data_IF_490802568626
#
_entry.id   IF_490802568626
#
_cell.length_a   1.000
_cell.length_b   1.000
_cell.length_c   1.000
_cell.angle_alpha   90.00
_cell.angle_beta   90.00
_cell.angle_gamma   90.00
#
_symmetry.space_group_name_H-M   'P 1'
#
loop_
_entity.id
_entity.type
_entity.pdbx_description
1 polymer ?
#
# COMPACT_ATOMS: atom_id res chain seq x y z
N UNK A 1 7.34 -10.36 19.75
CA UNK A 1 8.46 -9.74 20.88
C UNK A 1 7.35 -9.67 22.03
N UNK A 2 7.21 -9.18 23.30
CA UNK A 2 6.08 -8.41 24.16
C UNK A 2 6.88 -7.64 25.17
N UNK A 3 6.14 -6.65 25.83
CA UNK A 3 6.25 -5.43 26.47
C UNK A 3 7.00 -4.13 25.63
N UNK A 4 6.70 -4.57 23.94
CA UNK A 4 7.06 -3.19 23.29
C UNK A 4 6.72 -2.00 23.61
N UNK A 5 5.16 -1.67 23.80
CA UNK A 5 4.37 -0.42 24.32
C UNK A 5 5.51 0.07 25.42
N UNK A 6 5.75 -0.66 26.82
CA UNK A 6 6.61 0.24 27.43
C UNK A 6 7.52 1.01 27.53
N UNK A 7 8.15 0.93 26.00
CA UNK A 7 9.43 1.69 25.57
C UNK A 7 9.34 2.37 24.04
N UNK A 8 8.45 2.58 23.89
CA UNK A 8 7.68 3.61 23.13
C UNK A 8 8.79 4.66 22.69
N UNK A 9 9.37 5.64 23.59
CA UNK A 9 9.71 6.71 23.20
C UNK A 9 11.53 6.02 23.05
N UNK A 10 11.73 5.48 23.27
CA UNK A 10 13.17 4.62 23.02
C UNK A 10 13.13 3.82 21.75
N UNK A 11 11.97 3.79 20.98
CA UNK A 11 11.72 3.11 19.82
C UNK A 11 11.65 3.96 18.69
N UNK A 12 10.87 5.16 19.15
CA UNK A 12 10.53 6.49 18.00
C UNK A 12 11.90 6.65 17.53
N UNK A 13 13.13 7.08 18.78
CA UNK A 13 14.19 7.72 18.29
C UNK A 13 15.38 6.35 17.37
N UNK A 14 14.88 5.33 17.30
CA UNK A 14 15.20 4.73 16.31
C UNK A 14 14.87 4.08 15.10
N UNK A 15 13.11 4.51 14.70
CA UNK A 15 12.90 4.59 13.51
C UNK A 15 13.26 5.26 12.60
N UNK A 16 13.35 5.27 11.27
CA UNK A 16 14.19 6.36 10.17
C UNK A 16 12.71 6.83 9.53
N UNK A 17 12.87 7.94 9.37
CA UNK A 17 11.63 8.52 8.76
C UNK A 17 11.01 8.09 7.61
N UNK A 18 11.29 7.20 7.03
CA UNK A 18 10.51 6.46 5.94
C UNK A 18 9.77 5.58 7.03
N UNK A 19 9.87 5.09 8.33
CA UNK A 19 8.67 4.67 8.56
C UNK A 19 9.23 3.01 9.17
N UNK A 20 10.08 2.57 8.04
CA UNK A 20 10.60 1.31 9.01
C UNK A 20 12.68 1.19 8.42
N UNK A 21 12.73 0.65 8.86
CA UNK A 21 14.38 0.72 9.14
C UNK A 21 14.99 -1.04 9.67
N UNK A 22 16.26 -0.97 9.32
CA UNK A 22 16.92 -2.44 10.00
C UNK A 22 18.58 -1.83 10.63
N UNK A 23 18.19 -2.56 11.87
CA UNK A 23 18.92 -2.10 13.18
C UNK A 23 19.98 -3.73 13.70
N UNK A 24 20.77 -3.16 14.40
CA UNK A 24 21.30 -4.12 15.32
C UNK A 24 21.19 -4.52 16.93
N UNK A 25 20.52 -5.05 16.97
CA UNK A 25 20.37 -5.21 18.76
C UNK A 25 20.95 -6.78 19.18
N UNK A 26 20.87 -6.14 20.83
CA UNK A 26 21.50 -7.27 21.43
C UNK A 26 20.79 -8.09 22.51
N UNK A 27 20.78 -9.15 22.60
CA UNK A 27 19.78 -10.08 23.38
C UNK A 27 20.85 -10.19 24.83
N UNK A 28 19.92 -10.14 25.88
CA UNK A 28 20.49 -10.46 27.22
C UNK A 28 19.66 -11.36 28.19
N UNK A 29 20.62 -12.57 28.58
CA UNK A 29 19.63 -13.03 29.74
C UNK A 29 19.43 -12.52 30.95
N UNK A 30 18.36 -12.24 31.64
CA UNK A 30 17.62 -12.37 32.33
C UNK A 30 17.85 -13.23 33.66
N UNK A 31 18.31 -13.30 34.63
CA UNK A 31 18.01 -14.68 35.87
C UNK A 31 16.31 -14.29 36.12
N UNK A 32 15.67 -15.60 36.99
CA UNK A 32 14.82 -15.29 37.11
C UNK A 32 14.34 -14.37 38.37
N UNK A 33 13.72 -13.55 38.49
CA UNK A 33 13.44 -12.33 39.40
C UNK A 33 12.92 -12.79 40.93
N UNK A 34 12.55 -13.97 41.19
CA UNK A 34 11.97 -14.71 42.00
C UNK A 34 11.79 -16.73 41.86
N UNK A 35 12.03 -17.42 43.36
CA UNK A 35 11.84 -18.60 42.86
C UNK A 35 11.07 -19.63 42.32
N UNK A 36 10.18 -18.49 41.64
CA UNK A 36 8.88 -19.39 40.71
C UNK A 36 9.23 -18.75 39.14
N UNK A 37 10.02 -17.45 38.84
CA UNK A 37 9.92 -17.13 37.63
C UNK A 37 11.32 -18.09 36.83
N UNK A 38 10.92 -18.03 35.07
CA UNK A 38 11.95 -18.61 34.38
C UNK A 38 12.87 -17.61 33.89
N UNK A 39 14.31 -17.85 33.74
CA UNK A 39 15.44 -17.00 32.78
C UNK A 39 14.19 -16.51 31.44
N UNK A 40 14.59 -15.09 31.28
CA UNK A 40 14.05 -14.74 30.04
C UNK A 40 15.20 -13.94 29.31
N UNK A 41 15.06 -13.74 28.17
CA UNK A 41 15.34 -12.58 27.10
C UNK A 41 14.87 -11.77 27.09
N UNK A 42 15.81 -10.38 27.39
CA UNK A 42 15.50 -8.81 26.86
C UNK A 42 16.21 -8.78 25.41
N UNK A 43 15.79 -7.71 24.82
CA UNK A 43 16.14 -7.19 23.77
C UNK A 43 16.38 -5.89 23.80
N UNK A 44 17.54 -5.12 23.83
CA UNK A 44 17.97 -3.68 23.90
C UNK A 44 18.61 -3.31 22.31
N UNK A 45 18.25 -1.89 22.38
CA UNK A 45 19.27 -0.84 21.40
C UNK A 45 19.69 0.25 22.42
N UNK A 46 21.45 0.00 21.64
CA UNK A 46 22.26 1.18 22.77
C UNK A 46 22.22 0.93 24.11
N UNK A 47 21.87 -0.17 24.56
CA UNK A 47 22.03 -0.29 26.22
C UNK A 47 21.13 -0.58 27.17
N UNK A 48 20.04 -0.02 25.83
CA UNK A 48 18.60 0.67 26.83
C UNK A 48 17.68 -0.83 26.19
N UNK A 49 16.29 -1.19 27.07
CA UNK A 49 15.80 -2.12 27.09
C UNK A 49 14.82 -1.69 26.41
N UNK A 50 14.48 -2.56 25.26
CA UNK A 50 12.92 -1.87 24.60
C UNK A 50 11.54 -3.36 23.69
N UNK A 51 12.20 -4.31 24.85
CA UNK A 51 11.59 -5.42 24.94
C UNK A 51 12.12 -6.71 25.59
N UNK A 52 11.04 -7.48 25.64
CA UNK A 52 11.77 -9.04 26.08
C UNK A 52 10.55 -10.20 24.92
N UNK A 53 11.64 -11.00 25.14
CA UNK A 53 11.05 -12.28 24.25
C UNK A 53 9.63 -13.18 25.14
N UNK A 54 8.83 -13.91 23.97
CA UNK A 54 7.93 -14.47 25.20
C UNK A 54 8.62 -15.86 25.42
N UNK A 55 8.11 -16.70 26.95
CA UNK A 55 8.94 -17.59 27.62
C UNK A 55 9.45 -18.71 26.84
N UNK A 56 8.71 -18.94 26.05
CA UNK A 56 8.74 -20.40 24.92
C UNK A 56 10.11 -19.60 23.83
N UNK A 57 9.58 -18.46 22.85
CA UNK A 57 11.02 -18.22 22.25
C UNK A 57 11.90 -17.88 22.95
N UNK A 58 12.52 -17.01 24.37
CA UNK A 58 13.29 -17.52 25.13
C UNK A 58 14.21 -18.71 25.35
N UNK A 59 13.53 -19.57 25.67
CA UNK A 59 13.73 -20.88 26.31
C UNK A 59 14.70 -21.57 24.51
N UNK A 60 14.64 -21.14 23.55
CA UNK A 60 15.39 -21.37 22.62
C UNK A 60 16.53 -20.77 21.92
N UNK A 61 16.52 -19.52 22.92
CA UNK A 61 17.68 -18.71 22.24
C UNK A 61 18.77 -18.67 23.77
N UNK A 62 18.02 -18.99 24.81
CA UNK A 62 18.70 -19.16 26.21
C UNK A 62 20.63 -19.66 26.28
N UNK A 63 20.26 -21.04 25.23
CA UNK A 63 21.53 -21.80 25.43
C UNK A 63 22.75 -21.20 24.58
N UNK A 64 22.20 -20.29 23.34
CA UNK A 64 23.32 -19.43 22.31
C UNK A 64 24.00 -18.13 23.69
N UNK A 65 22.91 -17.94 23.73
CA UNK A 65 23.06 -16.93 24.87
C UNK A 65 24.62 -16.86 25.50
N UNK A 66 23.86 -17.81 26.39
CA UNK A 66 24.92 -18.17 27.61
C UNK A 66 26.15 -18.80 27.12
N UNK A 67 26.35 -19.25 25.71
CA UNK A 67 27.04 -20.29 24.85
C UNK A 67 28.46 -18.73 24.52
N UNK A 68 28.01 -17.76 23.65
CA UNK A 68 28.72 -16.41 23.54
C UNK A 68 28.70 -15.86 24.51
N UNK A 69 28.44 -15.71 25.48
CA UNK A 69 28.59 -14.83 26.81
C UNK A 69 29.63 -15.97 28.10
N UNK A 70 29.59 -16.88 28.14
CA UNK A 70 31.29 -17.91 28.38
C UNK A 70 32.25 -17.52 27.96
N UNK A 71 32.43 -17.23 26.37
CA UNK A 71 33.16 -16.97 25.46
C UNK A 71 33.63 -15.54 25.29
N UNK A 72 33.34 -15.05 26.43
CA UNK A 72 33.49 -13.54 26.56
C UNK A 72 32.64 -12.45 25.16
N UNK A 73 31.53 -12.93 24.46
CA UNK A 73 31.28 -12.20 23.48
C UNK A 73 29.78 -12.33 24.12
N UNK A 74 29.03 -10.63 23.29
CA UNK A 74 28.27 -10.20 23.46
C UNK A 74 26.82 -10.52 22.20
N UNK A 75 25.85 -11.10 22.48
CA UNK A 75 25.25 -11.62 21.30
C UNK A 75 24.34 -11.11 20.92
N UNK A 76 24.47 -10.49 19.53
CA UNK A 76 23.67 -9.56 18.49
C UNK A 76 23.00 -10.13 17.35
N UNK A 77 21.95 -9.57 17.17
CA UNK A 77 21.02 -9.93 16.11
C UNK A 77 20.73 -9.03 15.21
N UNK A 78 20.34 -9.40 14.17
CA UNK A 78 19.37 -8.02 12.90
C UNK A 78 18.43 -8.21 13.77
N UNK A 79 17.72 -6.93 13.29
CA UNK A 79 15.96 -7.14 13.38
C UNK A 79 15.35 -5.83 12.20
N UNK A 80 14.29 -6.35 12.45
CA UNK A 80 13.50 -4.73 11.29
C UNK A 80 12.39 -3.76 12.42
N UNK A 81 12.83 -2.74 12.71
CA UNK A 81 11.58 -1.81 13.45
C UNK A 81 10.52 -1.29 12.18
N UNK A 82 9.36 -1.07 12.37
CA UNK A 82 8.45 -0.27 11.61
C UNK A 82 8.03 0.64 12.83
N UNK A 83 7.47 1.99 12.78
CA UNK A 83 6.78 2.71 13.59
C UNK A 83 5.91 3.11 12.84
N UNK A 84 5.24 3.94 13.17
CA UNK A 84 3.85 4.58 13.05
C UNK A 84 4.03 5.79 14.01
N UNK A 85 2.75 6.74 14.29
CA UNK A 85 2.68 7.87 15.17
C UNK A 85 2.18 7.32 16.77
N UNK A 86 1.52 6.18 16.50
CA UNK A 86 0.71 5.24 17.32
C UNK A 86 1.51 3.88 18.16
N UNK A 87 2.26 3.54 17.26
CA UNK A 87 2.19 1.65 17.49
C UNK A 87 4.08 1.66 17.03
N UNK A 88 4.72 1.10 17.68
CA UNK A 88 6.18 0.51 17.03
C UNK A 88 6.47 -1.17 17.01
N UNK A 89 6.50 -2.12 16.19
CA UNK A 89 7.12 -3.09 16.20
C UNK A 89 8.49 -3.72 15.45
N UNK A 90 9.42 -4.40 16.64
CA UNK A 90 10.05 -5.05 16.41
C UNK A 90 10.49 -6.36 16.09
N UNK A 91 11.01 -6.70 15.32
CA UNK A 91 11.19 -8.32 14.46
C UNK A 91 12.48 -8.40 14.56
N UNK A 92 12.96 -9.54 15.82
CA UNK A 92 14.31 -10.34 15.50
C UNK A 92 14.72 -11.46 14.57
N UNK A 93 15.74 -11.41 13.96
CA UNK A 93 16.33 -12.54 13.32
C UNK A 93 17.55 -13.28 13.84
N UNK A 94 17.30 -13.93 14.30
CA UNK A 94 18.36 -14.59 15.33
C UNK A 94 18.52 -16.49 14.69
N UNK A 95 19.48 -16.77 15.01
CA UNK A 95 19.99 -18.29 14.46
C UNK A 95 19.59 -18.98 16.36
N UNK A 96 19.30 -20.00 16.47
CA UNK A 96 19.14 -20.80 17.57
C UNK A 96 20.16 -21.47 17.46
N UNK A 97 20.54 -22.17 18.91
CA UNK A 97 21.98 -23.09 19.04
C UNK A 97 21.78 -24.51 18.20
N UNK A 98 20.47 -24.70 17.78
CA UNK A 98 20.55 -25.97 16.73
C UNK A 98 20.36 -25.81 15.30
N UNK A 99 20.79 -24.83 15.11
CA UNK A 99 20.38 -23.85 13.89
C UNK A 99 21.75 -23.63 13.17
N UNK A 100 22.79 -23.71 14.45
CA UNK A 100 24.03 -22.68 13.97
C UNK A 100 25.31 -24.23 13.86
N UNK A 101 26.19 -24.18 12.70
CA UNK A 101 27.42 -25.09 12.65
C UNK A 101 28.28 -25.41 14.12
N UNK A 102 29.02 -26.22 13.77
CA UNK A 102 29.76 -26.61 14.93
C UNK A 102 30.98 -25.96 14.67
N UNK A 103 31.39 -25.85 13.66
CA UNK A 103 32.61 -24.66 13.73
C UNK A 103 32.04 -22.97 14.12
N UNK A 104 31.00 -22.54 14.02
CA UNK A 104 30.83 -21.38 15.23
C UNK A 104 30.44 -21.45 16.44
N UNK A 105 30.04 -22.84 16.87
CA UNK A 105 29.72 -23.08 18.12
C UNK A 105 31.69 -23.05 18.68
N UNK A 106 32.21 -23.66 17.68
CA UNK A 106 34.05 -24.06 17.90
C UNK A 106 34.82 -22.35 18.27
N UNK A 107 33.87 -21.54 17.96
CA UNK A 107 34.78 -20.27 17.78
C UNK A 107 35.62 -19.45 16.52
N UNK A 108 35.41 -21.09 16.00
CA UNK A 108 36.43 -20.50 14.64
C UNK A 108 36.05 -19.97 13.32
N UNK A 109 34.66 -19.84 13.70
CA UNK A 109 33.37 -19.01 12.25
C UNK A 109 34.17 -16.91 12.53
N UNK A 110 34.64 -16.61 11.32
CA UNK A 110 34.67 -15.14 11.64
C UNK A 110 33.55 -14.56 12.24
N UNK A 111 33.60 -13.60 12.92
CA UNK A 111 32.60 -12.31 13.64
C UNK A 111 32.98 -11.49 12.36
N UNK A 112 31.89 -11.73 11.48
CA UNK A 112 31.71 -10.72 10.12
C UNK A 112 30.30 -9.60 10.78
N UNK A 113 30.47 -9.00 11.53
CA UNK A 113 29.75 -7.72 11.78
C UNK A 113 30.70 -6.54 11.04
N UNK A 114 29.30 -6.22 10.16
CA UNK A 114 29.85 -4.62 9.42
C UNK A 114 29.60 -3.67 10.29
N UNK A 115 31.06 -2.96 9.83
CA UNK A 115 31.14 -1.12 10.77
C UNK A 115 29.70 -0.42 10.43
N UNK A 116 29.08 -0.24 11.53
CA UNK A 116 27.93 0.59 11.32
C UNK A 116 28.65 2.10 11.37
N UNK A 117 27.85 3.26 9.86
CA UNK A 117 28.20 4.39 9.66
C UNK A 117 26.54 5.10 10.23
N UNK A 118 27.67 6.59 10.33
CA UNK A 118 26.24 7.60 10.57
C UNK A 118 25.03 7.63 9.60
N UNK A 119 24.03 7.75 9.92
CA UNK A 119 23.16 7.90 8.61
C UNK A 119 23.41 9.09 8.10
N UNK A 120 23.40 9.20 6.70
CA UNK A 120 23.75 10.16 5.53
C UNK A 120 22.57 10.34 5.08
N UNK A 121 22.11 11.62 4.94
CA UNK A 121 20.67 12.11 4.12
C UNK A 121 20.78 12.26 2.61
N UNK A 122 21.53 12.33 1.74
CA UNK A 122 22.43 11.68 0.33
C UNK A 122 22.45 9.96 0.95
N UNK A 123 22.04 9.02 0.49
CA UNK A 123 22.42 7.65 0.29
C UNK A 123 23.46 7.75 -0.26
N UNK A 124 23.74 8.17 -2.06
CA UNK A 124 25.15 8.17 -2.81
C UNK A 124 25.99 8.58 -2.14
N UNK A 125 26.11 9.56 -0.80
CA UNK A 125 27.26 9.96 -0.16
C UNK A 125 28.40 8.61 0.46
N UNK A 126 27.72 7.23 0.82
CA UNK A 126 28.23 6.37 1.86
C UNK A 126 29.27 5.98 1.18
N UNK A 127 30.73 5.70 1.35
CA UNK A 127 31.38 5.20 0.96
C UNK A 127 31.23 3.54 0.77
N UNK A 128 31.11 3.20 -0.49
CA UNK A 128 30.81 1.69 -0.26
C UNK A 128 31.88 0.98 -1.18
N UNK A 129 32.91 1.55 -0.87
CA UNK A 129 34.56 0.92 -1.38
C UNK A 129 34.43 -0.37 -0.30
N UNK A 130 34.38 -0.23 0.81
CA UNK A 130 34.60 -1.62 1.44
C UNK A 130 32.93 -2.56 1.52
N UNK A 131 32.27 -1.87 0.77
CA UNK A 131 31.21 -3.23 1.16
C UNK A 131 31.46 -3.41 -0.85
N UNK A 132 31.99 -3.19 -1.60
CA UNK A 132 32.31 -3.66 -2.91
C UNK A 132 31.98 -5.30 -3.24
N UNK A 133 32.75 -5.75 -2.51
CA UNK A 133 32.65 -7.29 -2.49
C UNK A 133 30.57 -7.94 -1.98
N UNK A 134 30.31 -7.20 -1.30
CA UNK A 134 28.91 -7.32 -0.47
C UNK A 134 27.82 -6.77 -1.53
N UNK A 135 28.02 -5.61 -2.65
CA UNK A 135 27.48 -4.70 -3.60
C UNK A 135 27.49 -5.67 -4.83
N UNK A 136 26.89 -6.41 -4.78
CA UNK A 136 26.45 -6.84 -6.12
C UNK A 136 25.85 -6.34 -7.31
N UNK A 137 25.92 -5.84 -8.19
CA UNK A 137 25.57 -4.81 -9.03
C UNK A 137 24.15 -5.69 -9.61
N UNK A 138 23.16 -5.37 -9.24
CA UNK A 138 21.82 -5.89 -9.64
C UNK A 138 21.77 -5.34 -11.09
N UNK A 139 21.65 -6.37 -11.72
CA UNK A 139 21.82 -5.41 -13.25
C UNK A 139 20.48 -5.17 -13.15
N UNK A 140 20.65 -3.68 -14.18
CA UNK A 140 19.69 -2.91 -13.91
C UNK A 140 18.10 -3.12 -14.32
N UNK A 141 17.24 -3.50 -13.26
CA UNK A 141 15.87 -3.41 -13.25
C UNK A 141 15.98 -3.14 -14.35
N UNK A 142 15.13 -3.56 -15.93
CA UNK A 142 15.07 -3.24 -17.16
C UNK A 142 13.48 -2.39 -16.39
N UNK A 143 13.22 -1.03 -16.39
CA UNK A 143 12.19 -0.71 -15.52
C UNK A 143 11.34 -1.01 -16.75
N UNK A 144 10.43 -2.07 -16.97
CA UNK A 144 8.88 -3.00 -17.45
C UNK A 144 8.68 -1.15 -17.73
N UNK A 145 8.49 -0.45 -19.44
CA UNK A 145 7.75 0.50 -19.47
C UNK A 145 6.39 -0.29 -19.96
N UNK A 146 5.62 -0.23 -19.30
CA UNK A 146 4.14 -1.16 -18.84
C UNK A 146 3.28 -0.29 -20.10
N UNK A 147 3.02 -1.46 -21.41
CA UNK A 147 2.67 -0.90 -22.21
C UNK A 147 1.49 0.18 -21.85
N UNK A 148 1.04 1.32 -21.67
CA UNK A 148 -0.33 2.57 -22.02
C UNK A 148 -1.04 1.84 -22.64
N UNK A 149 -2.09 1.26 -22.36
CA UNK A 149 -3.13 0.79 -23.20
C UNK A 149 -3.58 2.03 -24.62
N UNK A 150 -4.01 1.39 -25.55
CA UNK A 150 -4.47 2.48 -26.54
C UNK A 150 -5.51 3.34 -25.99
N UNK A 151 -5.04 4.56 -26.59
CA UNK A 151 -6.66 5.47 -25.52
C UNK A 151 -7.91 5.43 -27.14
N UNK A 152 -9.10 4.75 -26.14
CA UNK A 152 -10.08 4.46 -26.63
C UNK A 152 -10.52 6.03 -27.36
N UNK A 153 -12.02 5.67 -28.35
CA UNK A 153 -12.70 6.66 -29.45
C UNK A 153 -12.98 8.30 -28.36
N UNK A 154 -13.22 9.00 -28.82
CA UNK A 154 -14.00 10.14 -28.54
C UNK A 154 -15.37 9.52 -27.79
N UNK A 155 -16.00 9.95 -26.64
CA UNK A 155 -17.45 9.76 -26.24
C UNK A 155 -16.87 7.83 -25.91
N UNK A 156 -16.40 7.33 -26.11
CA UNK A 156 -16.13 6.19 -25.46
C UNK A 156 -16.06 6.04 -23.64
N UNK A 157 -16.56 5.05 -22.97
CA UNK A 157 -16.56 5.08 -21.60
C UNK A 157 -15.53 4.00 -21.20
N UNK A 158 -14.99 4.14 -20.70
CA UNK A 158 -14.24 3.10 -19.60
C UNK A 158 -14.11 3.31 -18.12
N UNK A 159 -14.24 1.80 -17.38
CA UNK A 159 -14.29 1.62 -16.00
C UNK A 159 -13.09 0.98 -14.99
N UNK A 160 -12.59 1.25 -14.48
CA UNK A 160 -11.88 0.95 -13.60
C UNK A 160 -11.90 0.60 -12.40
N UNK A 161 -10.92 0.19 -10.78
CA UNK A 161 -11.08 0.26 -10.24
C UNK A 161 -9.71 0.61 -9.26
N UNK A 162 -9.61 0.99 -7.86
CA UNK A 162 -8.34 1.38 -7.19
C UNK A 162 -8.81 0.54 -5.45
N UNK A 163 -7.43 0.62 -4.94
CA UNK A 163 -7.78 0.24 -3.46
C UNK A 163 -8.17 -1.07 -3.53
N UNK A 164 -8.00 -2.07 -4.00
CA UNK A 164 -8.80 -3.12 -4.26
C UNK A 164 -9.78 -3.84 -4.76
N UNK A 165 -10.61 -3.03 -5.81
CA UNK A 165 -11.74 -2.68 -5.37
C UNK A 165 -12.90 -2.14 -4.71
N UNK A 166 -12.25 -1.56 -3.68
CA UNK A 166 -12.73 -0.41 -2.99
C UNK A 166 -13.75 0.76 -3.58
N UNK A 167 -12.78 1.09 -4.53
CA UNK A 167 -13.04 2.91 -5.44
C UNK A 167 -13.62 1.96 -6.68
N UNK A 168 -14.46 1.87 -7.60
CA UNK A 168 -14.81 1.79 -8.79
C UNK A 168 -15.36 2.84 -9.34
N UNK A 169 -14.76 3.85 -10.64
CA UNK A 169 -14.66 4.76 -10.68
C UNK A 169 -15.16 4.64 -12.69
N UNK A 170 -15.65 5.61 -13.06
CA UNK A 170 -16.25 5.48 -14.59
C UNK A 170 -15.22 7.01 -15.37
N UNK A 171 -14.53 6.62 -16.48
CA UNK A 171 -14.44 8.14 -17.32
C UNK A 171 -15.08 7.76 -18.31
N UNK A 172 -15.27 9.01 -18.97
CA UNK A 172 -15.53 8.84 -20.22
C UNK A 172 -14.91 10.25 -21.32
N UNK A 173 -14.51 9.34 -22.31
CA UNK A 173 -13.48 10.78 -23.21
C UNK A 173 -14.66 11.79 -24.23
N UNK A 174 -14.06 13.04 -23.50
CA UNK A 174 -14.55 14.51 -24.24
C UNK A 174 -13.74 15.50 -24.79
N UNK A 175 -13.45 14.69 -26.11
CA UNK A 175 -12.23 15.54 -26.97
C UNK A 175 -10.69 14.72 -26.08
N UNK A 176 -10.25 15.79 -26.04
CA UNK A 176 -8.90 15.78 -25.62
C UNK A 176 -8.52 15.12 -24.13
N UNK A 177 -9.80 15.24 -23.24
CA UNK A 177 -9.81 15.24 -22.27
C UNK A 177 -10.61 13.84 -21.58
N UNK A 178 -10.33 13.33 -20.40
CA UNK A 178 -11.00 11.91 -19.78
C UNK A 178 -11.83 12.64 -18.34
N UNK A 179 -13.21 12.51 -18.39
CA UNK A 179 -13.80 13.17 -17.46
C UNK A 179 -13.99 11.80 -16.50
N UNK A 180 -13.90 12.13 -15.34
CA UNK A 180 -14.36 10.74 -14.40
C UNK A 180 -14.97 10.71 -13.20
N UNK A 181 -15.65 10.07 -12.83
CA UNK A 181 -16.70 10.10 -11.72
C UNK A 181 -16.24 10.58 -10.02
N UNK A 182 -14.86 10.92 -10.23
CA UNK A 182 -14.32 11.15 -9.26
C UNK A 182 -14.97 12.70 -8.79
N UNK A 183 -14.82 12.62 -7.17
CA UNK A 183 -15.58 13.74 -6.36
C UNK A 183 -15.21 15.09 -6.23
N UNK A 184 -13.50 15.11 -6.39
CA UNK A 184 -12.92 16.19 -6.27
C UNK A 184 -11.33 15.80 -7.64
N UNK A 185 -11.04 17.25 -7.29
CA UNK A 185 -9.58 17.77 -8.22
C UNK A 185 -8.53 17.56 -7.09
N UNK A 186 -8.51 16.73 -6.28
CA UNK A 186 -7.29 15.90 -4.98
C UNK A 186 -7.32 14.90 -5.36
N UNK A 187 -5.85 14.10 -4.97
CA UNK A 187 -6.14 12.89 -4.94
C UNK A 187 -5.74 12.68 -6.00
N UNK A 188 -5.34 10.71 -6.44
CA UNK A 188 -4.73 10.14 -7.49
C UNK A 188 -5.63 9.73 -8.74
N UNK A 189 -6.94 10.12 -8.17
CA UNK A 189 -7.91 10.73 -9.67
C UNK A 189 -8.52 11.80 -9.70
N UNK A 190 -8.97 12.74 -10.61
CA UNK A 190 -9.02 13.55 -10.53
C UNK A 190 -10.26 13.91 -11.50
N UNK A 191 -11.19 14.92 -11.33
CA UNK A 191 -12.27 15.14 -12.11
C UNK A 191 -12.50 15.07 -13.80
N UNK A 192 -10.97 15.63 -14.00
CA UNK A 192 -10.22 15.87 -15.27
C UNK A 192 -9.16 15.46 -15.44
N UNK A 193 -8.81 14.30 -16.43
CA UNK A 193 -7.29 13.82 -16.48
C UNK A 193 -7.13 13.95 -18.16
N UNK A 194 -5.87 13.74 -18.65
CA UNK A 194 -5.56 13.38 -19.61
C UNK A 194 -5.31 11.44 -19.83
N UNK A 195 -5.13 10.79 -21.03
CA UNK A 195 -5.32 9.73 -21.01
C UNK A 195 -4.23 9.01 -20.39
N UNK A 196 -3.38 9.63 -20.57
CA UNK A 196 -1.56 9.41 -20.09
C UNK A 196 -0.78 9.45 -18.86
N UNK A 197 -1.97 10.10 -18.12
CA UNK A 197 -1.86 10.29 -16.77
C UNK A 197 -3.12 9.21 -16.21
N UNK A 198 -4.23 8.99 -16.77
CA UNK A 198 -5.24 8.08 -15.94
C UNK A 198 -4.91 6.78 -16.13
N UNK A 199 -4.02 6.40 -17.21
CA UNK A 199 -3.37 4.88 -17.77
C UNK A 199 -2.53 4.17 -16.96
N UNK A 200 -2.20 5.63 -16.15
CA UNK A 200 -0.71 5.28 -15.30
C UNK A 200 -1.35 5.12 -13.73
N UNK A 201 -2.55 5.44 -13.53
CA UNK A 201 -3.38 5.27 -12.13
C UNK A 201 -3.88 4.00 -11.82
N UNK A 202 -4.60 3.43 -13.22
CA UNK A 202 -5.46 2.01 -12.73
C UNK A 202 -4.43 0.88 -13.49
N UNK A 203 -3.96 -0.52 -13.16
CA UNK A 203 -3.72 -1.88 -14.06
C UNK A 203 -4.39 -2.42 -14.63
N UNK A 204 -5.55 -1.80 -14.68
CA UNK A 204 -6.86 -3.09 -15.47
C UNK A 204 -7.78 -2.12 -15.62
N UNK A 205 -8.12 -1.57 -16.99
CA UNK A 205 -9.39 -0.62 -17.79
C UNK A 205 -10.70 -2.10 -18.32
N UNK A 206 -11.91 -1.75 -18.48
CA UNK A 206 -12.66 -2.55 -19.29
C UNK A 206 -13.23 -1.55 -19.82
N UNK A 207 -13.95 -1.38 -21.21
CA UNK A 207 -14.03 -0.58 -22.05
C UNK A 207 -15.61 -1.54 -22.11
N UNK A 208 -16.29 -0.45 -22.39
CA UNK A 208 -17.79 -0.55 -22.56
C UNK A 208 -17.87 -1.37 -23.61
N UNK A 209 -18.43 -2.36 -23.94
CA UNK A 209 -18.24 -3.27 -25.52
C UNK A 209 -19.78 -3.19 -26.29
N UNK A 210 -20.83 -2.96 -25.58
CA UNK A 210 -21.97 -3.04 -26.10
C UNK A 210 -23.07 -1.82 -24.83
N UNK A 211 -24.35 -1.21 -25.69
CA UNK A 211 -24.98 -0.64 -25.02
C UNK A 211 -26.46 -1.04 -25.44
N UNK A 212 -27.38 -0.60 -24.40
CA UNK A 212 -28.87 -0.62 -25.15
C UNK A 212 -29.34 0.56 -24.66
N UNK A 213 -30.11 1.25 -25.06
CA UNK A 213 -31.38 2.28 -24.84
C UNK A 213 -32.14 1.93 -23.48
N UNK A 214 -31.49 2.98 -22.71
CA UNK A 214 -32.07 3.03 -20.96
C UNK A 214 -33.82 2.58 -21.32
N UNK A 215 -34.49 3.41 -22.27
CA UNK A 215 -35.82 3.59 -21.67
C UNK A 215 -36.19 1.72 -22.02
N UNK A 216 -35.54 0.85 -22.64
CA UNK A 216 -35.73 -0.65 -23.05
C UNK A 216 -35.54 -1.18 -21.59
N UNK A 217 -34.54 -1.18 -21.08
CA UNK A 217 -33.68 -1.66 -19.63
C UNK A 217 -33.95 -0.67 -18.43
N UNK A 218 -34.96 -0.27 -17.94
CA UNK A 218 -35.01 0.28 -16.70
C UNK A 218 -34.92 -0.14 -15.69
N UNK A 219 -35.22 -1.44 -15.48
CA UNK A 219 -34.67 -2.33 -14.14
C UNK A 219 -32.71 -2.38 -14.07
N UNK A 220 -31.75 -2.39 -15.29
CA UNK A 220 -30.68 -2.60 -15.17
C UNK A 220 -30.28 -1.06 -14.50
N UNK A 221 -31.10 0.16 -14.79
CA UNK A 221 -30.87 1.24 -13.79
C UNK A 221 -30.41 0.95 -12.46
N UNK A 222 -31.12 0.44 -11.53
CA UNK A 222 -31.12 -0.32 -10.53
C UNK A 222 -30.35 -1.02 -9.64
N UNK A 223 -29.50 -1.59 -10.65
CA UNK A 223 -28.51 -2.16 -10.42
C UNK A 223 -27.12 -1.45 -9.57
N UNK A 224 -26.55 -2.24 -8.46
CA UNK A 224 -25.30 -1.53 -8.39
C UNK A 224 -24.27 -1.37 -9.05
N UNK A 225 -23.40 -0.71 -9.72
CA UNK A 225 -22.12 -0.72 -10.48
C UNK A 225 -22.85 -0.44 -11.94
N UNK A 226 -24.24 -0.17 -12.44
CA UNK A 226 -24.69 -0.02 -13.23
C UNK A 226 -24.09 1.37 -14.03
N UNK A 227 -23.56 1.44 -15.05
CA UNK A 227 -23.23 2.51 -16.14
C UNK A 227 -24.14 3.35 -16.66
N UNK A 228 -24.46 4.21 -16.85
CA UNK A 228 -25.17 4.64 -17.90
C UNK A 228 -24.13 6.04 -18.60
N UNK A 229 -24.16 6.42 -20.34
CA UNK A 229 -23.67 7.57 -21.07
C UNK A 229 -24.69 7.81 -21.74
N UNK A 230 -24.58 9.45 -21.42
CA UNK A 230 -25.79 10.57 -21.33
C UNK A 230 -25.42 11.73 -21.94
N UNK A 231 -26.16 12.38 -22.75
CA UNK A 231 -25.63 13.63 -23.35
C UNK A 231 -26.55 15.27 -22.13
N UNK A 232 -25.86 16.42 -21.97
CA UNK A 232 -26.21 17.09 -20.78
C UNK A 232 -25.94 18.43 -22.01
N UNK A 233 -26.85 19.45 -22.06
CA UNK A 233 -26.72 20.68 -22.68
C UNK A 233 -25.05 20.37 -23.96
N UNK A 234 -25.28 19.26 -24.82
CA UNK A 234 -24.10 19.03 -25.75
C UNK A 234 -22.92 18.17 -24.98
N UNK A 235 -22.44 18.13 -23.36
CA UNK A 235 -21.65 17.03 -23.24
C UNK A 235 -21.72 15.97 -23.04
N UNK A 236 -20.96 15.09 -23.68
CA UNK A 236 -21.11 13.52 -23.46
C UNK A 236 -20.83 13.12 -22.30
N UNK A 237 -21.55 12.73 -21.00
CA UNK A 237 -20.91 11.90 -19.47
C UNK A 237 -21.82 11.22 -19.59
N UNK A 238 -21.00 9.96 -17.92
CA UNK A 238 -21.25 8.93 -17.71
C UNK A 238 -21.66 9.03 -16.06
N UNK A 239 -22.40 7.93 -15.63
CA UNK A 239 -22.75 8.18 -14.35
C UNK A 239 -22.71 6.39 -13.88
N UNK A 240 -21.96 6.38 -13.05
CA UNK A 240 -22.12 5.03 -12.09
C UNK A 240 -23.09 4.79 -10.97
N UNK A 241 -23.91 4.00 -10.93
CA UNK A 241 -24.76 3.70 -9.27
C UNK A 241 -24.16 3.37 -8.54
N UNK A 242 -24.40 3.81 -7.20
CA UNK A 242 -23.37 3.46 -6.26
C UNK A 242 -24.24 3.02 -5.29
N UNK A 243 -25.88 2.64 -5.27
CA UNK A 243 -26.69 2.46 -4.68
C UNK A 243 -26.51 0.78 -4.31
N UNK A 244 -26.54 0.50 -2.71
CA UNK A 244 -26.67 -1.00 -2.17
C UNK A 244 -27.74 -1.33 -2.12
N UNK A 245 -29.32 -0.93 -2.10
CA UNK A 245 -30.45 -1.28 -1.86
C UNK A 245 -30.63 -1.45 -2.71
N UNK A 246 -31.10 -1.49 -4.25
CA UNK A 246 -31.83 -1.41 -5.30
C UNK A 246 -33.16 -0.50 -5.09
N UNK A 247 -33.30 -0.53 -4.04
CA UNK A 247 -35.15 -0.25 -3.89
C UNK A 247 -35.69 1.57 -4.38
N UNK A 248 -34.75 2.33 -4.51
CA UNK A 248 -34.85 3.39 -5.83
C UNK A 248 -33.64 3.34 -6.68
N UNK A 249 -34.27 4.55 -7.87
CA UNK A 249 -33.31 4.15 -8.79
C UNK A 249 -31.87 4.58 -8.88
N UNK A 250 -31.61 4.83 -7.62
CA UNK A 250 -29.70 5.03 -6.87
C UNK A 250 -29.47 6.43 -7.16
N UNK A 251 -28.13 5.98 -6.46
CA UNK A 251 -27.82 7.13 -6.11
C UNK A 251 -26.30 6.76 -6.92
N UNK A 252 -25.98 8.44 -7.69
CA UNK A 252 -25.19 8.03 -8.75
C UNK A 252 -23.74 9.38 -8.84
N UNK A 253 -23.01 9.06 -9.10
CA UNK A 253 -21.77 9.55 -9.32
C UNK A 253 -21.56 9.73 -10.66
N UNK A 254 -21.16 10.86 -11.29
CA UNK A 254 -21.68 11.49 -12.59
C UNK A 254 -20.18 11.59 -13.22
N UNK A 255 -19.94 12.24 -14.64
CA UNK A 255 -18.56 12.58 -14.50
C UNK A 255 -18.03 14.34 -15.03
N UNK A 256 -19.44 15.04 -13.84
CA UNK A 256 -19.45 16.22 -14.35
C UNK A 256 -18.70 16.54 -13.27
N UNK A 257 -17.82 17.33 -13.94
CA UNK A 257 -16.71 18.29 -13.22
C UNK A 257 -17.28 19.62 -12.74
N UNK A 258 -16.77 20.22 -11.41
CA UNK A 258 -16.91 21.28 -10.60
C UNK A 258 -17.13 22.58 -11.57
N UNK A 259 -15.90 22.81 -12.61
CA UNK A 259 -16.65 23.24 -13.69
C UNK A 259 -17.68 23.21 -14.11
N UNK A 260 -17.71 22.41 -15.16
CA UNK A 260 -19.34 21.95 -15.18
C UNK A 260 -20.47 22.17 -14.46
N UNK A 261 -20.66 21.97 -13.35
CA UNK A 261 -21.56 21.80 -12.33
C UNK A 261 -22.16 23.34 -12.17
N UNK A 262 -21.70 24.26 -11.89
CA UNK A 262 -21.67 26.14 -12.38
C UNK A 262 -22.68 26.47 -13.43
N UNK A 263 -23.06 25.17 -14.21
CA UNK A 263 -24.01 25.34 -15.37
C UNK A 263 -24.30 24.19 -15.66
N UNK A 264 -25.06 23.45 -14.99
CA UNK A 264 -25.57 22.30 -15.13
C UNK A 264 -26.92 21.96 -13.89
N UNK A 265 -27.82 21.47 -14.32
CA UNK A 265 -29.00 21.07 -13.16
C UNK A 265 -28.41 20.33 -11.73
N UNK A 266 -27.25 19.22 -12.05
CA UNK A 266 -26.62 19.11 -10.73
C UNK A 266 -25.16 18.92 -10.99
N UNK A 267 -24.07 17.95 -10.32
CA UNK A 267 -23.19 18.12 -10.24
C UNK A 267 -22.89 16.56 -9.93
N UNK A 268 -21.41 16.51 -9.69
CA UNK A 268 -20.82 14.93 -9.15
C UNK A 268 -21.89 14.03 -8.28
N UNK A 269 -22.59 14.58 -7.62
CA UNK A 269 -23.24 13.34 -7.30
C UNK A 269 -24.86 13.68 -7.78
N UNK A 270 -25.18 12.95 -7.88
CA UNK A 270 -27.18 13.21 -8.66
C UNK A 270 -28.23 11.87 -8.11
N UNK A 271 -29.31 12.10 -7.92
CA UNK A 271 -30.14 11.03 -8.18
C UNK A 271 -30.57 10.55 -9.75
N UNK A 272 -30.69 9.22 -10.20
CA UNK A 272 -31.53 9.18 -11.16
C UNK A 272 -32.38 10.13 -11.56
N UNK A 273 -33.22 10.56 -11.05
CA UNK A 273 -34.84 11.50 -10.98
C UNK A 273 -34.01 12.41 -11.70
N UNK A 274 -32.91 13.18 -11.97
CA UNK A 274 -32.35 14.36 -12.10
C UNK A 274 -31.48 13.91 -13.74
N UNK A 275 -30.55 12.80 -13.56
CA UNK A 275 -30.20 12.24 -14.71
C UNK A 275 -30.99 11.77 -16.01
N UNK A 276 -32.88 11.30 -15.44
CA UNK A 276 -33.75 10.55 -16.07
C UNK A 276 -34.30 11.78 -16.99
N UNK A 277 -34.12 13.28 -16.05
CA UNK A 277 -35.30 14.63 -16.51
C UNK A 277 -34.26 15.15 -17.49
N UNK A 278 -33.38 15.57 -17.55
CA UNK A 278 -32.21 16.19 -17.88
C UNK A 278 -31.76 15.49 -19.14
N UNK A 279 -31.16 14.43 -19.00
CA UNK A 279 -30.38 13.59 -19.70
C UNK A 279 -31.26 13.39 -21.05
N UNK A 280 -30.35 13.87 -22.32
CA UNK A 280 -30.60 13.28 -23.22
C UNK A 280 -29.64 11.87 -23.83
N UNK A 281 -30.43 10.99 -25.05
CA UNK A 281 -29.44 10.31 -25.78
C UNK A 281 -28.85 9.14 -24.62
N UNK A 282 -30.03 8.78 -23.41
CA UNK A 282 -29.68 7.82 -22.70
C UNK A 282 -29.06 6.27 -22.96
N UNK A 283 -28.47 5.97 -22.53
CA UNK A 283 -27.80 4.41 -22.61
C UNK A 283 -26.94 3.88 -21.90
N UNK A 284 -27.32 2.49 -21.47
CA UNK A 284 -26.42 1.55 -20.13
C UNK A 284 -25.68 0.52 -21.00
N UNK A 285 -24.81 0.74 -20.17
CA UNK A 285 -23.68 -0.38 -20.78
C UNK A 285 -23.67 -1.79 -20.59
N UNK A 286 -24.30 -2.64 -21.41
CA UNK A 286 -24.49 -4.40 -20.57
C UNK A 286 -23.35 -5.07 -21.51
N UNK A 287 -22.03 -5.05 -21.66
CA UNK A 287 -21.17 -5.58 -21.84
C UNK A 287 -19.25 -4.71 -22.13
N UNK A 288 -18.71 -5.77 -21.14
CA UNK A 288 -17.30 -5.04 -20.95
C UNK A 288 -16.06 -5.78 -21.37
N UNK A 289 -15.20 -5.05 -21.92
CA UNK A 289 -14.06 -5.41 -22.55
C UNK A 289 -12.70 -5.10 -21.78
N UNK A 290 -11.64 -5.91 -21.60
CA UNK A 290 -10.43 -5.43 -21.26
C UNK A 290 -9.34 -4.71 -22.51
N UNK A 291 -9.03 -3.72 -21.33
CA UNK A 291 -7.95 -2.49 -22.25
C UNK A 291 -6.79 -3.17 -22.01
#
# INVERSE_FOLDING_TARGET
MTKVDQHFDVLLKSVPEAGRGVLFVTLHERGPLDARSKSHVEVRIGNKRIGQLTPQTSARFLPMIRHLRRHGLLTVCRAEIVGSAVAAEVRIHAMKANEVSDEFLSGEAPINLPGLHPNQQNPKAYDLNSAAQLVRPVAPMAVLKRPIPAEPGDGEVVRFSRSEGRYVYVAVRCGPEWLTTATSNRGAVTQVMKWSDLARRSRQFEQASSWDLVRQQVNLVRQKLAVVRFMLNRNYLAAINIADTGYYDGDWYTTISDFMEEHLPFGSYARWSDIAQYGEDMWIATAWDPL
#
